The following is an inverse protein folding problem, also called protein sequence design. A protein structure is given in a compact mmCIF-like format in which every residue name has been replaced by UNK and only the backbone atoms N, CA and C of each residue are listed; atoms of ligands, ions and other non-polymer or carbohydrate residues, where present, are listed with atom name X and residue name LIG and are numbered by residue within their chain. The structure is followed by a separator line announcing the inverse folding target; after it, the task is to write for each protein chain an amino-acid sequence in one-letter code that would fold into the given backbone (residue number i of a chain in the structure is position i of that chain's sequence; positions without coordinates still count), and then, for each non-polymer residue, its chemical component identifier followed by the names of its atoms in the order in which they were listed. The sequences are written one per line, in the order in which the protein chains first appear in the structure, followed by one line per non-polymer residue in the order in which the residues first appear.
data_IF_388073216799
#
_entry.id   IF_388073216799
#
_cell.length_a   1.000
_cell.length_b   1.000
_cell.length_c   1.000
_cell.angle_alpha   90.00
_cell.angle_beta   90.00
_cell.angle_gamma   90.00
#
_symmetry.space_group_name_H-M   'P 1'
#
loop_
_entity.id
_entity.type
_entity.pdbx_description
1 polymer ?
#
# COMPACT_ATOMS: atom_id res chain seq x y z
N UNK A 1 -25.95 -1.09 -11.15
CA UNK A 1 -24.78 -0.22 -11.62
C UNK A 1 -24.84 0.63 -11.02
N UNK A 2 -24.43 1.47 -9.88
CA UNK A 2 -24.39 2.16 -9.15
C UNK A 2 -23.31 3.01 -9.69
N UNK A 3 -23.00 3.68 -11.05
CA UNK A 3 -21.88 4.54 -11.59
C UNK A 3 -21.37 4.91 -11.19
N UNK A 4 -19.93 4.71 -10.84
CA UNK A 4 -18.86 5.38 -10.44
C UNK A 4 -18.67 6.86 -10.85
N UNK A 5 -18.86 8.28 -10.28
CA UNK A 5 -18.82 9.33 -11.10
C UNK A 5 -17.31 9.26 -11.93
N UNK A 6 -16.34 8.41 -11.80
CA UNK A 6 -15.17 8.41 -12.43
C UNK A 6 -15.38 7.94 -14.12
N UNK A 7 -14.82 7.76 -14.64
CA UNK A 7 -14.48 7.58 -16.07
C UNK A 7 -13.23 5.73 -15.68
N UNK A 8 -13.56 4.74 -16.76
CA UNK A 8 -12.79 3.83 -16.16
C UNK A 8 -11.15 3.85 -16.96
N UNK A 9 -11.19 5.24 -17.83
CA UNK A 9 -9.66 5.49 -17.84
C UNK A 9 -9.09 6.28 -16.38
N UNK A 10 -9.71 7.48 -15.90
CA UNK A 10 -9.26 7.96 -14.95
C UNK A 10 -8.55 6.84 -13.81
N UNK A 11 -9.44 6.07 -13.91
CA UNK A 11 -9.29 4.94 -12.49
C UNK A 11 -8.36 4.28 -13.60
N UNK A 12 -8.59 3.75 -14.43
CA UNK A 12 -7.07 2.64 -14.75
C UNK A 12 -5.63 4.07 -14.73
N UNK A 13 -5.50 5.12 -15.12
CA UNK A 13 -4.21 5.52 -15.10
C UNK A 13 -3.93 5.75 -13.65
N UNK A 14 -4.92 6.12 -12.70
CA UNK A 14 -4.06 6.53 -11.15
C UNK A 14 -4.15 5.06 -10.98
N UNK A 15 -4.22 3.81 -11.35
CA UNK A 15 -3.61 2.53 -10.46
C UNK A 15 -2.20 2.75 -11.17
N UNK A 16 -2.30 2.60 -12.80
CA UNK A 16 -1.03 2.55 -12.91
C UNK A 16 0.11 3.60 -12.44
N UNK A 17 -0.53 4.82 -11.84
CA UNK A 17 0.29 5.93 -11.43
C UNK A 17 0.93 5.14 -9.69
N UNK A 18 -0.12 4.91 -9.35
CA UNK A 18 0.36 4.07 -8.06
C UNK A 18 1.15 3.24 -8.51
N UNK A 19 0.96 2.27 -8.75
CA UNK A 19 2.10 0.77 -9.57
C UNK A 19 3.68 1.81 -9.84
N UNK A 20 3.73 3.00 -10.50
CA UNK A 20 5.06 3.42 -10.95
C UNK A 20 5.45 4.37 -9.54
N UNK A 21 4.84 4.74 -8.98
CA UNK A 21 4.98 5.01 -7.98
C UNK A 21 6.18 4.29 -7.02
N UNK A 22 5.33 3.24 -6.76
CA UNK A 22 5.58 1.92 -5.94
C UNK A 22 7.38 1.93 -6.28
N UNK A 23 7.49 1.38 -7.71
CA UNK A 23 8.52 0.92 -8.75
C UNK A 23 9.51 2.42 -8.49
N UNK A 24 9.47 3.76 -8.50
CA UNK A 24 10.08 4.97 -8.52
C UNK A 24 10.56 4.71 -6.56
N UNK A 25 9.59 4.75 -6.09
CA UNK A 25 10.04 4.63 -4.51
C UNK A 25 11.28 3.42 -4.22
N UNK A 26 11.14 2.28 -4.96
CA UNK A 26 11.87 0.96 -4.78
C UNK A 26 13.22 1.70 -5.23
N UNK A 27 13.42 2.00 -6.44
CA UNK A 27 14.69 2.37 -7.48
C UNK A 27 15.17 3.60 -6.59
N UNK A 28 14.65 4.49 -6.06
CA UNK A 28 15.68 5.81 -5.69
C UNK A 28 15.95 5.35 -3.71
N UNK A 29 15.22 4.56 -3.21
CA UNK A 29 15.37 3.89 -2.08
C UNK A 29 16.93 3.00 -2.42
N UNK A 30 16.89 2.39 -3.54
CA UNK A 30 18.39 1.58 -3.79
C UNK A 30 19.66 2.78 -4.03
N UNK A 31 19.07 3.52 -5.09
CA UNK A 31 20.23 4.24 -5.56
C UNK A 31 20.50 5.40 -4.46
N UNK A 32 19.44 6.09 -3.17
CA UNK A 32 20.34 6.56 -2.31
C UNK A 32 21.12 5.96 -1.56
N UNK A 33 20.30 4.24 -0.92
CA UNK A 33 21.06 3.43 0.14
C UNK A 33 22.89 3.23 -0.94
N UNK A 34 23.00 2.93 -1.84
CA UNK A 34 24.35 2.86 -2.52
C UNK A 34 25.22 3.99 -2.59
N UNK A 35 24.49 4.99 -2.96
CA UNK A 35 25.25 5.75 -3.59
C UNK A 35 25.81 7.13 -2.14
N UNK A 36 24.59 7.10 -1.03
CA UNK A 36 24.98 8.07 -0.15
C UNK A 36 24.76 7.44 1.61
N UNK A 37 24.85 5.78 1.60
CA UNK A 37 25.21 5.04 2.89
C UNK A 37 23.40 5.37 3.45
N UNK A 38 22.72 6.16 3.25
CA UNK A 38 21.42 6.85 3.66
C UNK A 38 20.20 6.22 2.72
N UNK A 39 18.90 5.91 3.52
CA UNK A 39 17.80 5.90 3.26
C UNK A 39 17.34 7.55 3.23
N UNK A 40 16.60 7.47 2.60
CA UNK A 40 16.19 8.86 1.76
C UNK A 40 15.05 9.67 1.34
N UNK A 41 14.97 10.63 1.30
CA UNK A 41 14.16 11.98 1.68
C UNK A 41 13.25 11.83 0.37
N UNK A 42 14.00 11.26 -1.20
CA UNK A 42 12.89 11.35 -1.94
C UNK A 42 12.18 9.77 -2.39
N UNK A 43 12.63 8.59 -0.97
CA UNK A 43 11.64 7.41 -1.81
C UNK A 43 10.80 7.34 -0.42
N UNK A 44 10.94 8.24 0.46
CA UNK A 44 10.08 8.60 1.52
C UNK A 44 9.03 9.46 1.06
N UNK A 45 9.41 10.51 -0.02
CA UNK A 45 8.16 11.51 -0.26
C UNK A 45 7.24 10.45 -1.51
N UNK A 46 8.09 9.14 -1.79
CA UNK A 46 7.31 8.93 -2.60
C UNK A 46 6.39 7.59 -1.91
N UNK A 47 6.86 7.14 -0.64
CA UNK A 47 6.18 6.32 -0.05
C UNK A 47 5.04 7.09 0.49
N UNK A 48 5.25 8.26 1.21
CA UNK A 48 3.70 8.86 1.23
C UNK A 48 2.87 9.51 0.11
N UNK A 49 3.29 9.47 -1.02
CA UNK A 49 2.49 9.52 -2.50
C UNK A 49 2.07 8.24 -2.60
N UNK A 50 2.23 6.99 -1.94
CA UNK A 50 1.34 5.70 -2.52
C UNK A 50 0.64 5.30 -1.55
N UNK A 51 0.55 6.21 -0.66
CA UNK A 51 -0.54 5.95 0.97
C UNK A 51 -1.51 7.25 0.02
N UNK A 52 -1.24 8.10 0.06
CA UNK A 52 -2.48 9.07 -1.03
C UNK A 52 -2.94 8.88 -2.20
N UNK A 53 -2.36 8.17 -3.13
CA UNK A 53 -2.46 7.57 -4.36
C UNK A 53 -3.42 6.13 -4.10
N UNK A 54 -3.16 5.28 -3.17
CA UNK A 54 -3.73 4.32 -2.65
C UNK A 54 -4.97 4.95 -2.35
N UNK A 55 -5.62 5.85 -1.30
CA UNK A 55 -6.89 6.46 -0.56
C UNK A 55 -7.71 6.82 -1.57
N UNK A 56 -6.65 7.93 -3.04
CA UNK A 56 -7.45 7.55 -4.11
C UNK A 56 -8.35 7.08 -4.71
N UNK A 57 -7.59 5.92 -5.19
CA UNK A 57 -7.55 4.81 -5.53
C UNK A 57 -9.18 4.25 -5.02
N UNK A 58 -8.63 4.17 -3.84
CA UNK A 58 -9.70 3.12 -2.82
C UNK A 58 -11.25 4.31 -2.62
N UNK A 59 -10.79 5.93 -3.11
CA UNK A 59 -11.97 6.61 -3.17
C UNK A 59 -12.85 6.21 -4.50
N UNK A 60 -12.38 6.29 -5.31
CA UNK A 60 -12.88 5.95 -6.85
C UNK A 60 -13.11 4.51 -7.16
N UNK A 61 -13.38 3.76 -6.51
CA UNK A 61 -13.23 2.27 -6.36
C UNK A 61 -14.83 2.30 -5.61
N UNK A 62 -14.67 3.08 -4.64
CA UNK A 62 -15.58 3.13 -3.29
C UNK A 62 -17.39 3.05 -3.77
N UNK A 63 -17.76 3.00 -4.74
CA UNK A 63 -19.14 3.31 -5.40
C UNK A 63 -19.84 1.91 -5.65
N UNK A 64 -18.44 1.16 -6.11
CA UNK A 64 -18.42 -0.38 -7.12
C UNK A 64 -18.45 -1.17 -5.52
N UNK A 65 -17.49 -0.63 -4.74
CA UNK A 65 -17.30 -1.93 -3.65
C UNK A 65 -18.85 -1.64 -2.68
N UNK A 66 -19.36 -0.35 -2.58
CA UNK A 66 -20.46 -0.18 -1.59
C UNK A 66 -21.18 -0.73 -2.21
N UNK A 67 -22.54 -0.93 -3.68
CA UNK A 67 -22.99 -1.20 -4.14
C UNK A 67 -22.93 -2.66 -3.75
N UNK A 68 -21.62 -3.54 -3.21
CA UNK A 68 -21.85 -5.32 -3.61
C UNK A 68 -21.77 -4.86 -1.34
N UNK A 69 -20.92 -4.84 -0.84
CA UNK A 69 -20.90 -4.59 0.54
C UNK A 69 -20.94 -3.15 1.09
N UNK A 70 -21.81 -2.35 1.80
CA UNK A 70 -21.38 -1.02 2.01
C UNK A 70 -21.51 -1.27 3.66
N UNK A 71 -21.07 -1.68 4.58
CA UNK A 71 -20.20 -2.13 5.03
C UNK A 71 -18.95 -2.22 5.52
N UNK A 72 -18.44 -2.91 4.77
CA UNK A 72 -16.53 -3.34 4.58
C UNK A 72 -16.42 -1.90 3.38
N UNK A 73 -17.12 -1.88 2.48
CA UNK A 73 -16.50 -0.56 1.69
C UNK A 73 -16.18 0.40 2.66
N UNK A 74 -17.18 1.29 3.98
CA UNK A 74 -16.98 2.31 4.60
C UNK A 74 -15.43 1.71 5.72
N UNK A 75 -15.51 0.41 6.30
CA UNK A 75 -14.39 -0.03 6.88
C UNK A 75 -12.74 0.01 5.96
N UNK A 76 -13.18 -0.28 4.94
CA UNK A 76 -11.87 -0.17 3.85
C UNK A 76 -11.65 1.22 3.59
N UNK A 77 -12.20 1.95 3.28
CA UNK A 77 -12.00 3.23 3.21
C UNK A 77 -11.64 4.11 4.16
N UNK A 78 -11.75 3.55 5.40
CA UNK A 78 -11.25 4.54 6.53
C UNK A 78 -10.05 3.29 6.99
N UNK A 79 -9.73 2.39 6.60
CA UNK A 79 -8.57 1.60 6.67
C UNK A 79 -7.30 2.05 5.74
N UNK A 80 -7.86 2.44 4.57
CA UNK A 80 -7.08 2.90 3.54
C UNK A 80 -6.19 4.58 3.91
N UNK A 81 -7.16 5.12 4.45
CA UNK A 81 -6.62 6.85 5.03
C UNK A 81 -6.21 6.49 6.68
N UNK A 82 -6.58 5.99 7.15
CA UNK A 82 -5.40 5.60 7.96
C UNK A 82 -4.30 5.00 7.29
N UNK A 83 -4.16 4.15 6.98
CA UNK A 83 -3.20 3.42 6.67
C UNK A 83 -1.56 4.32 5.68
N UNK A 84 -2.86 5.69 5.00
CA UNK A 84 -1.86 6.58 4.07
C UNK A 84 -1.34 7.60 5.19
N UNK A 85 -2.25 7.88 6.25
CA UNK A 85 -1.17 8.54 7.88
C UNK A 85 -0.12 8.31 7.77
N UNK A 86 -0.27 6.92 8.51
CA UNK A 86 0.84 6.14 9.15
C UNK A 86 1.92 5.84 8.31
N UNK A 87 2.03 5.70 6.70
CA UNK A 87 2.96 6.24 5.60
C UNK A 87 3.15 7.49 5.61
N UNK A 88 2.57 8.74 5.94
CA UNK A 88 3.11 9.83 5.62
C UNK A 88 4.20 9.96 7.04
N UNK A 89 3.52 9.57 8.37
CA UNK A 89 4.07 9.54 9.02
C UNK A 89 5.59 9.04 9.59
N UNK A 90 5.48 7.49 8.81
CA UNK A 90 6.74 7.22 8.53
C UNK A 90 7.62 8.05 7.63
N UNK A 91 7.01 8.33 6.54
CA UNK A 91 8.18 9.05 5.66
C UNK A 91 8.62 10.70 6.72
N UNK A 92 8.16 11.07 6.97
CA UNK A 92 8.11 12.32 8.35
C UNK A 92 9.37 11.59 9.01
N UNK A 93 9.24 10.97 9.97
CA UNK A 93 10.13 10.73 10.72
C UNK A 93 11.89 10.64 9.88
N UNK A 94 11.79 9.79 9.14
CA UNK A 94 13.09 10.15 8.13
C UNK A 94 13.12 11.09 7.75
N UNK A 95 12.59 11.70 6.79
CA UNK A 95 12.71 13.25 6.21
C UNK A 95 13.55 14.43 7.54
N UNK A 96 12.41 14.39 8.75
CA UNK A 96 12.96 15.77 9.81
C UNK A 96 13.82 15.00 10.28
N UNK A 97 14.47 13.54 10.23
CA UNK A 97 15.40 12.62 11.20
C UNK A 97 15.25 13.01 12.35
N UNK A 98 14.07 12.65 12.98
CA UNK A 98 13.50 12.04 14.35
C UNK A 98 13.97 10.73 14.99
N UNK A 99 13.65 9.76 14.09
CA UNK A 99 14.28 8.34 13.94
C UNK A 99 15.72 8.12 12.86
N UNK A 100 15.57 6.95 12.78
CA UNK A 100 16.34 5.99 12.04
C UNK A 100 15.32 5.10 11.04
N UNK A 101 15.57 4.30 10.02
CA UNK A 101 15.33 3.67 8.85
C UNK A 101 14.37 2.68 9.35
N UNK A 102 14.33 2.02 10.65
CA UNK A 102 13.83 0.87 11.33
C UNK A 102 12.13 0.93 11.99
N UNK A 103 12.08 2.26 12.95
CA UNK A 103 11.15 2.60 13.21
C UNK A 103 10.20 3.26 12.41
N UNK A 104 10.42 3.94 11.42
CA UNK A 104 10.05 4.47 10.39
C UNK A 104 9.48 3.37 9.38
N UNK A 105 9.85 2.64 9.56
CA UNK A 105 9.73 1.46 8.08
C UNK A 105 8.88 0.89 8.83
N UNK A 106 8.64 0.07 10.23
CA UNK A 106 7.30 0.27 11.15
C UNK A 106 6.50 1.06 10.92
N UNK A 107 6.09 2.37 11.23
CA UNK A 107 4.69 3.41 10.52
C UNK A 107 4.41 3.23 9.79
N UNK A 108 5.25 2.96 8.29
CA UNK A 108 5.34 2.63 6.84
C UNK A 108 4.41 1.48 6.94
N UNK A 109 4.99 0.22 7.23
CA UNK A 109 4.69 -1.02 7.17
C UNK A 109 3.36 -1.01 7.69
N UNK A 110 3.05 -0.71 9.10
CA UNK A 110 1.61 -1.04 9.84
C UNK A 110 0.26 -0.11 8.12
N UNK A 111 0.98 1.09 8.34
CA UNK A 111 0.77 2.02 6.85
C UNK A 111 0.04 1.20 5.82
N UNK A 112 1.02 0.68 5.49
CA UNK A 112 0.71 -0.22 3.99
C UNK A 112 -0.09 -1.39 4.77
N UNK A 113 -0.05 -2.22 5.87
CA UNK A 113 -1.15 -3.02 5.89
C UNK A 113 -2.05 -2.84 5.94
N UNK A 114 -2.42 -1.71 6.86
CA UNK A 114 -3.92 -0.97 6.42
C UNK A 114 -4.49 -0.67 5.03
N UNK A 115 -3.47 -0.37 3.72
CA UNK A 115 -3.83 -0.58 2.68
C UNK A 115 -4.11 -1.81 1.96
N UNK A 116 -3.14 -2.55 2.78
CA UNK A 116 -3.59 -4.38 2.10
C UNK A 116 -4.58 -5.00 2.78
N UNK A 117 -5.68 -4.31 3.87
CA UNK A 117 -6.66 -5.12 4.16
C UNK A 117 -7.97 -4.52 3.16
N UNK A 118 -7.57 -3.15 2.88
CA UNK A 118 -8.19 -2.33 1.83
C UNK A 118 -8.66 -3.37 0.61
N UNK A 119 -7.64 -3.53 0.12
CA UNK A 119 -7.47 -4.19 -1.31
C UNK A 119 -7.97 -5.93 -0.78
N UNK A 120 -7.23 -6.60 -0.05
CA UNK A 120 -8.31 -7.88 0.30
C UNK A 120 -9.50 -7.67 0.21
N UNK A 121 -10.38 -6.81 1.07
CA UNK A 121 -11.79 -6.16 1.52
C UNK A 121 -12.01 -6.36 0.02
N UNK A 122 -11.88 -5.41 -0.66
CA UNK A 122 -12.64 -4.95 -2.41
C UNK A 122 -12.12 -6.39 -3.04
N UNK A 123 -10.65 -7.18 -2.92
CA UNK A 123 -10.83 -7.75 -4.26
C UNK A 123 -11.95 -9.40 -3.90
N UNK A 124 -12.04 -9.39 -2.13
CA UNK A 124 -12.89 -10.48 -1.74
C UNK A 124 -14.63 -10.10 -2.27
N UNK A 125 -14.68 -9.35 -1.99
CA UNK A 125 -16.10 -8.56 -2.87
C UNK A 125 -16.60 -8.60 -3.71
N UNK A 126 -15.29 -8.42 -4.86
CA UNK A 126 -15.46 -8.81 -6.30
C UNK A 126 -15.07 -10.41 -6.77
N UNK A 127 -14.73 -11.49 -6.11
CA UNK A 127 -15.11 -13.01 -6.14
C UNK A 127 -16.24 -13.59 -7.13
N UNK A 128 -17.44 -12.88 -6.67
CA UNK A 128 -18.57 -13.48 -7.15
C UNK A 128 -18.83 -11.96 -8.36
N UNK A 129 -18.20 -11.51 -8.52
CA UNK A 129 -18.42 -10.67 -9.88
C UNK A 129 -17.90 -10.84 -11.28
N UNK A 130 -18.51 -10.41 -12.46
CA UNK A 130 -18.01 -10.61 -13.72
C UNK A 130 -17.36 -9.33 -13.95
N UNK A 131 -16.84 -7.97 -13.30
CA UNK A 131 -17.07 -7.15 -13.26
C UNK A 131 -14.95 -6.90 -13.27
N UNK A 132 -14.50 -8.19 -12.95
CA UNK A 132 -12.62 -8.30 -12.93
C UNK A 132 -12.36 -9.85 -13.48
N UNK A 133 -11.45 -10.16 -13.78
CA UNK A 133 -11.03 -11.38 -13.81
C UNK A 133 -10.49 -12.48 -12.65
N UNK A 134 -10.92 -13.54 -12.51
CA UNK A 134 -10.70 -14.37 -11.11
C UNK A 134 -9.23 -14.42 -10.82
N UNK A 135 -8.17 -14.30 -11.59
CA UNK A 135 -7.06 -14.71 -11.66
C UNK A 135 -6.60 -12.39 -10.33
N UNK A 136 -7.38 -11.91 -11.20
CA UNK A 136 -6.93 -10.20 -10.86
C UNK A 136 -7.14 -10.20 -9.30
N UNK A 137 -8.46 -10.85 -9.46
CA UNK A 137 -8.97 -10.51 -7.55
C UNK A 137 -8.17 -11.48 -6.63
N UNK A 138 -8.07 -13.04 -6.99
CA UNK A 138 -7.19 -13.58 -6.34
C UNK A 138 -5.68 -12.88 -6.02
N UNK A 139 -5.25 -12.52 -7.22
CA UNK A 139 -3.69 -12.00 -6.58
C UNK A 139 -4.10 -10.66 -5.85
N UNK A 140 -4.96 -9.94 -6.21
CA UNK A 140 -4.91 -8.73 -4.81
C UNK A 140 -5.05 -9.26 -3.45
N UNK A 141 -5.76 -10.26 -3.43
CA UNK A 141 -6.22 -10.79 -2.11
C UNK A 141 -4.81 -10.94 -1.35
N UNK A 142 -3.97 -12.42 -2.70
CA UNK A 142 -2.11 -12.70 -2.18
C UNK A 142 -1.75 -11.22 -1.66
N UNK A 143 -1.24 -10.34 -2.17
CA UNK A 143 -0.63 -8.80 -2.39
C UNK A 143 -1.03 -8.50 -1.07
N UNK A 144 -2.28 -8.21 -0.99
CA UNK A 144 -2.76 -7.50 0.78
C UNK A 144 -2.52 -8.36 1.65
N UNK A 145 -3.21 -9.38 1.51
CA UNK A 145 -2.58 -10.39 2.91
C UNK A 145 -0.77 -10.20 2.86
N UNK A 146 -0.26 -10.22 1.94
CA UNK A 146 1.45 -10.28 2.39
C UNK A 146 1.92 -8.98 2.91
N UNK A 147 0.95 -7.73 1.94
CA UNK A 147 1.33 -6.54 3.10
C UNK A 147 0.59 -6.10 4.81
N UNK A 148 -0.50 -6.88 4.85
CA UNK A 148 -1.15 -7.27 6.53
C UNK A 148 0.30 -7.42 7.13
N UNK A 149 1.33 -8.27 6.70
CA UNK A 149 2.14 -8.72 7.59
C UNK A 149 3.00 -7.63 8.22
N UNK A 150 2.94 -5.88 7.51
CA UNK A 150 3.47 -4.78 8.27
C UNK A 150 2.72 -4.76 9.67
N UNK A 151 2.03 -5.14 10.19
CA UNK A 151 1.03 -5.32 11.19
C UNK A 151 1.73 -5.97 12.41
N UNK A 152 3.27 -6.72 12.14
CA UNK A 152 4.25 -7.25 12.83
C UNK A 152 4.80 -6.22 13.31
N UNK A 153 5.09 -4.75 12.58
CA UNK A 153 5.84 -3.69 13.34
C UNK A 153 5.35 -3.15 14.34
N UNK A 154 3.89 -3.44 14.95
CA UNK A 154 3.05 -2.24 16.04
C UNK A 154 4.08 -3.01 17.08
N UNK A 155 4.47 -4.18 17.58
CA UNK A 155 5.27 -4.08 18.75
C UNK A 155 6.51 -3.34 18.71
N UNK A 156 7.27 -3.76 17.53
CA UNK A 156 8.39 -2.64 17.05
C UNK A 156 7.97 -0.93 17.09
N UNK A 157 7.07 -0.36 17.27
CA UNK A 157 6.35 0.80 17.14
C UNK A 157 6.25 0.88 18.95
N UNK A 158 5.75 0.30 19.73
CA UNK A 158 5.49 0.41 21.21
C UNK A 158 7.09 0.33 21.42
N UNK A 159 7.89 -0.60 21.68
CA UNK A 159 9.18 -0.91 21.68
C UNK A 159 10.13 0.12 21.30
N UNK A 160 9.61 1.40 20.39
CA UNK A 160 10.64 1.90 19.90
C UNK A 160 11.68 1.24 19.16
N UNK A 161 11.99 0.09 18.75
CA UNK A 161 13.27 0.06 18.65
C UNK A 161 13.58 0.06 17.12
N UNK A 162 14.50 1.09 16.76
CA UNK A 162 15.26 1.64 15.86
C UNK A 162 16.20 1.27 15.34
N UNK A 163 17.06 0.52 15.40
CA UNK A 163 18.57 -0.64 14.82
C UNK A 163 18.23 -2.01 14.61
N UNK A 164 18.97 -2.14 13.81
CA UNK A 164 19.16 -3.46 12.81
C UNK A 164 19.60 -4.33 14.60
N UNK A 165 20.45 -3.72 15.25
CA UNK A 165 21.12 -4.44 16.16
C UNK A 165 20.28 -5.09 17.14
N UNK A 166 19.18 -4.16 17.30
CA UNK A 166 18.31 -4.55 18.46
C UNK A 166 16.97 -5.01 17.66
N UNK A 167 16.99 -5.44 16.97
CA UNK A 167 15.84 -6.07 16.35
C UNK A 167 15.25 -7.88 16.46
N UNK A 168 14.29 -7.95 17.19
CA UNK A 168 13.71 -9.31 17.30
C UNK A 168 13.57 -9.87 16.45
N UNK A 169 13.84 -11.23 16.44
CA UNK A 169 13.80 -12.21 15.14
C UNK A 169 12.43 -12.32 14.51
N UNK A 170 11.51 -11.88 15.08
CA UNK A 170 9.53 -11.92 14.86
C UNK A 170 9.37 -10.42 13.95
N UNK A 171 10.46 -9.18 14.68
CA UNK A 171 10.21 -8.11 13.69
C UNK A 171 10.64 -8.67 12.22
N UNK A 172 11.88 -9.12 12.26
CA UNK A 172 12.52 -9.64 10.47
C UNK A 172 11.66 -10.17 9.77
N UNK A 173 10.66 -10.98 10.27
CA UNK A 173 8.58 -11.16 9.54
C UNK A 173 8.17 -10.54 8.96
N UNK A 174 8.02 -9.16 9.76
CA UNK A 174 7.52 -7.98 9.25
C UNK A 174 8.32 -7.37 8.19
N UNK A 175 9.16 -7.53 7.65
CA UNK A 175 9.62 -7.32 6.45
C UNK A 175 9.08 -7.88 5.09
N UNK A 176 8.70 -9.31 5.06
CA UNK A 176 8.15 -9.89 4.15
C UNK A 176 6.80 -9.06 3.46
N UNK A 177 5.72 -8.33 4.30
CA UNK A 177 5.30 -6.63 4.05
C UNK A 177 5.56 -6.05 3.22
N UNK A 178 6.79 -5.81 3.12
CA UNK A 178 7.41 -5.03 1.91
C UNK A 178 7.46 -5.58 0.53
N UNK A 179 7.05 -6.98 0.44
CA UNK A 179 7.67 -7.77 -0.88
C UNK A 179 5.67 -7.42 -1.37
N UNK A 180 5.05 -7.46 -0.46
CA UNK A 180 3.62 -7.38 -0.52
C UNK A 180 3.30 -5.87 -1.28
N UNK A 181 4.12 -5.05 -1.02
CA UNK A 181 3.73 -3.32 -1.10
C UNK A 181 4.58 -3.65 -2.25
N UNK A 182 6.23 -3.39 -2.40
CA UNK A 182 7.05 -2.85 -3.40
C UNK A 182 7.24 -4.26 -4.63
N UNK A 183 6.76 -5.40 -4.59
CA UNK A 183 6.41 -6.26 -5.73
C UNK A 183 5.04 -6.24 -6.02
N UNK A 184 4.27 -7.44 -5.19
CA UNK A 184 3.26 -7.53 -5.53
C UNK A 184 2.11 -6.24 -6.02
N UNK A 185 1.91 -5.54 -4.97
CA UNK A 185 1.09 -3.99 -5.45
C UNK A 185 1.16 -3.80 -6.28
N UNK A 186 2.41 -2.94 -6.87
CA UNK A 186 2.46 -2.44 -8.20
C UNK A 186 2.04 -3.25 -9.34
N UNK A 187 2.46 -4.68 -9.63
CA UNK A 187 2.10 -5.38 -10.51
C UNK A 187 0.27 -5.37 -10.55
N UNK A 188 0.17 -5.33 -9.06
CA UNK A 188 -1.36 -5.68 -9.04
C UNK A 188 -2.02 -4.46 -10.05
N UNK A 189 -1.79 -3.56 -9.26
CA UNK A 189 -2.19 -1.96 -9.57
C UNK A 189 -2.18 -1.38 -11.14
N UNK A 190 -0.94 -1.79 -11.72
CA UNK A 190 -0.94 -1.61 -12.82
C UNK A 190 -1.78 -2.76 -14.09
N UNK A 191 -1.53 -3.47 -13.63
CA UNK A 191 -2.40 -5.26 -14.08
C UNK A 191 -4.47 -4.78 -14.27
N UNK A 192 -4.66 -4.19 -13.00
CA UNK A 192 -5.82 -3.62 -12.67
C UNK A 192 -6.14 -2.35 -13.94
N UNK A 193 -4.92 -1.34 -13.55
CA UNK A 193 -5.32 -0.43 -14.50
C UNK A 193 -5.29 -0.73 -16.28
N UNK A 194 -4.35 -1.73 -16.47
CA UNK A 194 -4.29 -2.12 -17.68
C UNK A 194 -5.63 -2.52 -18.37
N UNK A 195 -6.63 -3.28 -17.29
CA UNK A 195 -7.49 -3.93 -17.61
C UNK A 195 -8.70 -3.10 -17.84
N UNK A 196 -8.58 -1.72 -17.36
CA UNK A 196 -9.57 -0.76 -17.12
C UNK A 196 -9.67 -0.06 -18.67
N UNK A 197 -8.09 -0.01 -18.71
CA UNK A 197 -8.01 0.71 -20.67
C UNK A 197 -8.09 0.35 -21.12
N UNK A 198 -8.78 -0.97 -21.46
CA UNK A 198 -8.76 -1.85 -22.60
C UNK A 198 -10.01 -2.43 -22.63
N UNK A 199 -10.83 -1.65 -21.97
CA UNK A 199 -12.28 -1.90 -21.82
C UNK A 199 -12.89 -0.72 -22.88
#
# INVERSE_FOLDING_TARGET
MTTSTFSPSVVGWTAIVTGVTVILAVIFLILMYTVNGRFGTVNDVLNAMIGILSVALAWMLYAEHHARSPLVSQIGLILVAVGAIFTIVGSILIIFRFTDFVLAGWYTGVGNALIGLWLVAFCYSMLNSDVLTHSLVVFGIVTGAFMAMGFLGIPGILARVDTMESLPWYLGVGYFGFLGTYVLYPIWTIWFGRILLLR
#
